data_IF_295280755131
#
_entry.id   IF_295280755131
#
_cell.length_a   1.000
_cell.length_b   1.000
_cell.length_c   1.000
_cell.angle_alpha   90.00
_cell.angle_beta   90.00
_cell.angle_gamma   90.00
#
_symmetry.space_group_name_H-M   'P 1'
#
loop_
_entity.id
_entity.type
_entity.pdbx_description
1 polymer ?
#
# COMPACT_ATOMS: atom_id res chain seq x y z
N UNK A 1 15.30 18.15 -12.40
CA UNK A 1 15.07 17.90 -10.93
C UNK A 1 14.12 17.86 -10.17
N UNK A 2 13.75 16.69 -9.68
CA UNK A 2 12.16 16.96 -8.78
C UNK A 2 12.84 17.12 -7.42
N UNK A 3 11.99 18.42 -7.40
CA UNK A 3 11.82 18.85 -5.73
C UNK A 3 10.05 18.49 -4.98
N UNK A 4 10.49 17.87 -3.61
CA UNK A 4 9.55 17.55 -2.80
C UNK A 4 8.73 18.58 -2.09
N UNK A 5 7.84 19.35 -2.58
CA UNK A 5 7.28 20.60 -2.29
C UNK A 5 6.54 19.86 -0.79
N UNK A 6 5.72 19.04 -0.62
CA UNK A 6 4.72 18.30 0.41
C UNK A 6 4.64 17.22 0.54
N UNK A 7 4.92 16.52 1.51
CA UNK A 7 4.74 14.75 2.31
C UNK A 7 4.15 14.76 2.98
N UNK A 8 2.59 13.94 2.93
CA UNK A 8 1.61 13.79 3.79
C UNK A 8 1.14 12.22 4.08
N UNK A 9 1.26 11.66 4.82
CA UNK A 9 0.61 10.57 5.26
C UNK A 9 -0.44 10.53 6.42
N UNK A 10 -1.31 9.81 6.39
CA UNK A 10 -2.56 9.48 7.31
C UNK A 10 -2.73 7.90 7.49
N UNK A 11 -2.97 7.46 9.03
CA UNK A 11 -3.42 6.29 9.06
C UNK A 11 -4.81 5.78 8.79
N UNK A 12 -5.13 5.49 7.88
CA UNK A 12 -6.64 5.15 7.73
C UNK A 12 -6.97 4.01 7.49
N UNK A 13 -5.89 2.86 8.31
CA UNK A 13 -6.22 1.10 8.57
C UNK A 13 -6.87 0.81 7.70
N UNK A 14 -7.16 0.94 6.02
CA UNK A 14 -8.38 0.33 5.75
C UNK A 14 -8.52 -1.21 5.62
N UNK A 15 -7.23 -2.24 5.74
CA UNK A 15 -7.01 -3.31 5.75
C UNK A 15 -7.43 -3.48 7.16
N UNK A 16 -7.61 -3.11 8.12
CA UNK A 16 -8.28 -3.74 9.23
C UNK A 16 -9.61 -3.49 9.42
N UNK A 17 -10.44 -3.04 8.31
CA UNK A 17 -12.01 -2.91 7.99
C UNK A 17 -11.96 -4.62 7.21
N UNK A 18 -11.25 -5.24 6.47
CA UNK A 18 -11.54 -6.36 5.58
C UNK A 18 -12.06 -7.07 6.76
N UNK A 19 -12.85 -8.59 6.61
CA UNK A 19 -13.40 -9.76 7.37
C UNK A 19 -13.23 -10.70 6.52
N UNK A 20 -13.11 -11.66 7.24
CA UNK A 20 -12.83 -12.82 6.48
C UNK A 20 -13.02 -13.16 5.28
N UNK A 21 -14.16 -13.01 5.03
CA UNK A 21 -14.91 -12.83 3.31
C UNK A 21 -14.52 -11.95 2.52
N UNK A 22 -12.92 -11.15 2.80
CA UNK A 22 -12.65 -10.07 2.26
C UNK A 22 -13.84 -8.91 1.77
N UNK A 23 -15.01 -8.25 2.49
CA UNK A 23 -15.82 -7.27 2.46
C UNK A 23 -14.85 -6.15 3.35
N UNK A 24 -14.79 -5.04 2.69
CA UNK A 24 -14.73 -4.28 3.46
C UNK A 24 -16.01 -3.18 4.11
N UNK A 25 -16.00 -2.98 5.51
CA UNK A 25 -16.68 -2.10 6.27
C UNK A 25 -17.36 -1.16 6.11
N UNK A 26 -18.42 -0.45 6.57
CA UNK A 26 -18.83 0.83 5.78
C UNK A 26 -18.06 1.69 6.70
N UNK A 27 -17.25 1.82 8.32
CA UNK A 27 -16.12 2.30 8.76
C UNK A 27 -15.21 2.63 7.98
N UNK A 28 -14.32 1.49 7.35
CA UNK A 28 -13.25 1.96 7.12
C UNK A 28 -13.39 2.67 5.97
N UNK A 29 -14.49 2.06 5.14
CA UNK A 29 -14.53 3.12 4.12
C UNK A 29 -14.94 4.96 4.26
N UNK A 30 -15.46 5.01 4.98
CA UNK A 30 -15.64 6.25 5.66
C UNK A 30 -14.32 6.71 6.05
N UNK A 31 -13.69 6.57 6.66
CA UNK A 31 -12.31 6.69 7.68
C UNK A 31 -11.68 6.55 5.76
N UNK A 32 -11.29 6.56 5.07
CA UNK A 32 -10.95 6.20 3.34
C UNK A 32 -11.35 7.75 3.10
N UNK A 33 -12.51 7.76 2.69
CA UNK A 33 -13.20 8.53 2.19
C UNK A 33 -13.17 9.99 2.92
N UNK A 34 -12.98 10.15 3.76
CA UNK A 34 -12.66 11.30 4.87
C UNK A 34 -11.35 12.00 4.88
N UNK A 35 -10.55 10.54 4.95
CA UNK A 35 -8.62 10.91 4.19
C UNK A 35 -9.12 11.75 2.59
N UNK A 36 -9.15 11.06 1.68
CA UNK A 36 -9.23 11.34 0.50
C UNK A 36 -9.90 12.83 0.25
N UNK A 37 -10.83 13.40 1.00
CA UNK A 37 -11.88 14.72 0.88
C UNK A 37 -10.31 15.56 1.17
N UNK A 38 -9.62 15.50 2.10
CA UNK A 38 -8.95 16.63 2.47
C UNK A 38 -7.42 16.32 1.87
N UNK A 39 -7.31 15.60 0.97
CA UNK A 39 -6.21 15.45 -0.48
C UNK A 39 -6.72 16.17 -1.53
N UNK A 40 -8.01 15.75 -1.85
CA UNK A 40 -8.86 16.29 -2.70
C UNK A 40 -8.79 17.89 -2.17
N UNK A 41 -8.58 18.45 -1.41
CA UNK A 41 -8.76 20.15 -0.94
C UNK A 41 -7.03 20.74 -1.53
N UNK A 42 -6.00 19.38 -1.26
CA UNK A 42 -5.07 19.94 -1.35
C UNK A 42 -4.37 19.65 -3.50
N UNK A 43 -5.21 19.20 -3.82
CA UNK A 43 -5.11 18.64 -5.38
C UNK A 43 -5.79 19.75 -6.49
N UNK A 44 -6.41 20.49 -5.46
CA UNK A 44 -7.80 21.76 -6.51
C UNK A 44 -6.89 22.29 -7.54
N UNK A 45 -5.43 22.75 -7.50
CA UNK A 45 -4.89 23.68 -8.54
C UNK A 45 -4.10 22.82 -9.44
N UNK A 46 -3.86 21.92 -9.24
CA UNK A 46 -2.96 20.61 -9.94
C UNK A 46 -3.64 19.92 -11.52
N UNK A 47 -3.11 19.73 -12.45
CA UNK A 47 -3.78 19.54 -13.32
C UNK A 47 -4.20 18.14 -13.50
N UNK A 48 -5.23 17.68 -13.94
CA UNK A 48 -5.43 16.32 -13.64
C UNK A 48 -4.40 15.42 -13.82
N UNK A 49 -3.75 15.43 -15.04
CA UNK A 49 -2.86 14.64 -16.41
C UNK A 49 -1.75 14.30 -14.98
N UNK A 50 -1.03 15.24 -14.67
CA UNK A 50 -0.08 15.22 -13.73
C UNK A 50 -0.25 14.98 -12.50
N UNK A 51 -1.50 13.83 -11.74
CA UNK A 51 -2.01 13.44 -10.61
C UNK A 51 -1.93 12.05 -10.89
N UNK A 52 -1.49 10.89 -9.75
CA UNK A 52 -1.58 9.82 -10.21
C UNK A 52 -1.90 9.03 -8.99
N UNK A 53 -3.16 8.56 -8.65
CA UNK A 53 -3.52 8.04 -8.02
C UNK A 53 -3.49 6.15 -7.91
N UNK A 54 -2.63 5.48 -6.83
CA UNK A 54 -2.76 4.31 -6.91
C UNK A 54 -3.75 3.57 -5.96
N UNK A 55 -4.07 2.26 -5.48
CA UNK A 55 -4.51 1.67 -4.87
C UNK A 55 -3.65 0.09 -4.88
N UNK A 56 -3.46 -0.16 -3.77
CA UNK A 56 -2.49 -1.66 -3.76
C UNK A 56 -3.54 -2.31 -2.75
N UNK A 57 -2.79 -3.55 -2.27
CA UNK A 57 -3.01 -4.77 -1.64
C UNK A 57 -4.60 -5.07 -1.07
N UNK A 58 -4.20 -3.98 0.05
CA UNK A 58 -6.03 -4.02 0.79
C UNK A 58 -7.58 -4.23 -0.49
N UNK A 59 -7.54 -3.24 -1.43
CA UNK A 59 -8.29 -2.62 -2.66
C UNK A 59 -8.33 -3.87 -3.52
N UNK A 60 -7.06 -4.37 -4.03
CA UNK A 60 -7.18 -5.99 -4.57
C UNK A 60 -7.76 -6.76 -4.03
N UNK A 61 -7.88 -6.54 -2.45
CA UNK A 61 -8.72 -8.13 -2.39
C UNK A 61 -10.00 -7.67 -1.62
N UNK A 62 -10.28 -6.67 -1.80
CA UNK A 62 -11.60 -6.16 -1.45
C UNK A 62 -13.02 -6.72 -2.34
N UNK A 63 -13.83 -7.46 -2.29
CA UNK A 63 -14.90 -7.78 -3.06
C UNK A 63 -15.44 -6.88 -3.45
N UNK A 64 -15.79 -5.68 -2.35
CA UNK A 64 -16.47 -4.60 -2.40
C UNK A 64 -15.51 -3.31 -3.03
N UNK A 65 -14.88 -3.75 -3.40
CA UNK A 65 -13.70 -2.45 -3.47
C UNK A 65 -14.15 -1.06 -4.67
N UNK A 66 -14.98 -1.55 -5.23
CA UNK A 66 -15.55 -0.53 -6.46
C UNK A 66 -16.31 0.44 -6.09
N UNK A 67 -17.16 -0.12 -4.98
CA UNK A 67 -17.61 0.81 -3.73
C UNK A 67 -17.00 2.13 -3.48
N UNK A 68 -16.18 1.59 -2.91
CA UNK A 68 -14.89 2.40 -2.60
C UNK A 68 -14.09 3.04 -3.67
N UNK A 69 -13.91 2.70 -4.67
CA UNK A 69 -12.94 3.18 -5.45
C UNK A 69 -14.08 4.35 -6.17
N UNK A 70 -15.06 3.82 -6.68
CA UNK A 70 -15.90 4.54 -7.44
C UNK A 70 -16.16 6.00 -6.76
N UNK A 71 -16.44 6.28 -5.54
CA UNK A 71 -16.82 7.46 -4.58
C UNK A 71 -15.38 8.29 -4.52
N UNK A 72 -14.07 7.22 -4.00
CA UNK A 72 -13.10 7.71 -4.20
C UNK A 72 -12.56 9.02 -5.62
N UNK A 73 -13.38 8.12 -6.64
CA UNK A 73 -12.74 8.91 -7.91
C UNK A 73 -13.57 10.44 -7.77
N UNK A 74 -14.82 10.34 -7.50
CA UNK A 74 -15.72 11.37 -7.40
C UNK A 74 -15.21 12.81 -6.17
N UNK A 75 -14.57 11.91 -5.34
CA UNK A 75 -13.96 12.70 -4.31
C UNK A 75 -12.60 13.25 -4.94
N UNK A 76 -12.07 12.57 -5.50
CA UNK A 76 -10.14 12.69 -6.05
C UNK A 76 -10.44 13.92 -7.24
N UNK A 77 -11.97 13.85 -8.18
CA UNK A 77 -11.77 13.96 -9.54
C UNK A 77 -10.84 13.74 -10.38
N UNK A 78 -10.20 12.41 -10.07
CA UNK A 78 -9.80 11.79 -11.04
C UNK A 78 -9.38 10.36 -10.55
N UNK A 79 -8.87 9.29 -11.81
CA UNK A 79 -9.08 7.38 -11.37
C UNK A 79 -8.50 7.35 -10.81
N UNK A 80 -8.63 6.22 -9.75
CA UNK A 80 -7.86 4.80 -8.93
C UNK A 80 -7.70 4.00 -9.44
N UNK A 81 -6.23 3.78 -9.96
CA UNK A 81 -5.98 2.60 -10.82
C UNK A 81 -5.57 1.64 -9.18
N UNK A 82 -6.38 0.49 -9.70
CA UNK A 82 -5.45 -0.70 -8.49
C UNK A 82 -4.44 -1.02 -9.30
N UNK A 83 -3.49 -1.26 -8.85
CA UNK A 83 -2.38 -1.64 -9.57
C UNK A 83 -1.63 -3.27 -9.06
N UNK A 84 -1.28 -4.50 -9.70
CA UNK A 84 -0.81 -5.67 -9.41
C UNK A 84 0.22 -5.88 -7.99
N UNK A 85 0.76 -6.39 -7.70
CA UNK A 85 1.47 -6.68 -6.71
C UNK A 85 3.23 -6.24 -7.02
N UNK A 86 3.08 -7.04 -8.57
CA UNK A 86 4.55 -6.92 -9.45
C UNK A 86 4.91 -5.06 -9.88
N UNK A 87 3.60 -4.58 -10.26
CA UNK A 87 3.93 -3.30 -10.27
C UNK A 87 4.03 -2.13 -9.36
N UNK A 88 3.47 -2.33 -8.08
CA UNK A 88 3.38 -2.05 -6.56
C UNK A 88 4.88 -2.00 -6.46
N UNK A 89 5.65 -3.53 -6.41
CA UNK A 89 7.12 -3.79 -6.34
C UNK A 89 8.00 -3.03 -7.27
N UNK A 90 7.80 -3.34 -8.59
CA UNK A 90 7.99 -2.64 -9.58
C UNK A 90 8.46 -0.64 -9.35
N UNK A 91 7.63 -0.19 -8.87
CA UNK A 91 7.31 1.38 -8.36
C UNK A 91 8.03 1.52 -7.49
N UNK A 92 7.81 0.85 -6.17
CA UNK A 92 9.01 0.67 -5.12
C UNK A 92 10.26 0.81 -5.42
N UNK A 93 10.84 -0.17 -5.91
CA UNK A 93 12.32 -0.29 -6.93
C UNK A 93 12.78 1.18 -7.81
N UNK A 94 11.69 1.85 -8.53
CA UNK A 94 11.87 2.92 -9.20
C UNK A 94 12.14 4.12 -8.27
N UNK A 95 11.16 4.24 -7.30
CA UNK A 95 11.50 5.37 -6.12
C UNK A 95 12.46 4.96 -5.36
N UNK A 96 13.38 3.93 -4.65
CA UNK A 96 14.52 3.86 -4.01
C UNK A 96 15.76 4.21 -5.03
N UNK A 97 15.79 3.49 -6.60
CA UNK A 97 16.73 3.72 -7.58
C UNK A 97 17.35 5.32 -7.90
N UNK A 98 16.20 6.35 -7.51
CA UNK A 98 16.13 7.74 -8.10
C UNK A 98 16.34 8.50 -6.29
N UNK A 99 16.13 7.75 -5.20
CA UNK A 99 16.81 8.08 -4.34
C UNK A 99 17.25 7.78 -3.46
N UNK A 100 18.32 6.76 -3.80
CA UNK A 100 19.61 6.35 -3.25
C UNK A 100 20.66 6.39 -3.95
N UNK A 101 21.61 6.72 -3.21
CA UNK A 101 23.25 6.29 -4.02
C UNK A 101 23.48 5.27 -3.27
N UNK A 102 24.79 5.07 -3.69
CA UNK A 102 25.53 3.49 -3.48
C UNK A 102 25.14 2.58 -4.71
N UNK A 103 25.70 1.59 -3.96
CA UNK A 103 26.16 0.05 -5.35
C UNK A 103 24.95 0.44 -6.13
N UNK A 104 24.57 0.08 -7.36
CA UNK A 104 23.53 -0.12 -8.35
C UNK A 104 23.20 -1.30 -8.22
N UNK A 105 23.90 -2.89 -7.76
CA UNK A 105 23.30 -3.75 -7.49
C UNK A 105 22.30 -3.84 -6.31
N UNK A 106 21.10 -3.32 -6.37
CA UNK A 106 20.15 -3.46 -4.91
C UNK A 106 19.43 -4.76 -4.69
N UNK A 107 18.73 -5.02 -3.18
CA UNK A 107 17.59 -5.59 -3.05
C UNK A 107 16.97 -4.85 -2.02
N UNK A 108 15.45 -4.57 -2.44
CA UNK A 108 14.32 -3.61 -1.84
C UNK A 108 13.81 -4.61 -0.86
N UNK A 109 13.11 -4.22 0.38
CA UNK A 109 12.00 -4.84 0.87
C UNK A 109 11.16 -4.17 1.41
N UNK A 110 10.10 -4.21 0.87
CA UNK A 110 8.95 -2.73 1.37
C UNK A 110 7.78 -4.22 2.28
N UNK A 111 7.64 -3.70 3.79
CA UNK A 111 6.65 -4.47 4.89
C UNK A 111 5.63 -3.74 4.60
N UNK A 112 4.11 -3.76 3.89
CA UNK A 112 3.29 -3.12 4.30
C UNK A 112 1.97 -3.41 4.63
N UNK A 113 1.06 -2.86 4.78
CA UNK A 113 0.22 -3.33 5.79
C UNK A 113 -1.23 -4.24 5.15
N UNK A 114 -0.70 -4.80 4.27
CA UNK A 114 -1.55 -5.86 3.41
C UNK A 114 -0.47 -6.53 2.57
N UNK A 115 0.93 -6.26 2.29
CA UNK A 115 1.36 -7.44 1.19
C UNK A 115 2.85 -6.50 1.84
N UNK A 116 3.94 -7.80 1.20
CA UNK A 116 4.97 -7.35 1.30
C UNK A 116 6.08 -7.57 0.18
N UNK A 117 7.06 -6.50 -0.34
CA UNK A 117 7.30 -6.70 -1.54
C UNK A 117 8.85 -7.04 -1.67
N UNK A 118 9.18 -7.71 -3.03
CA UNK A 118 10.76 -8.28 -3.13
C UNK A 118 10.97 -7.98 -4.15
N UNK A 119 11.90 -6.94 -4.11
CA UNK A 119 12.89 -6.60 -5.21
C UNK A 119 14.13 -6.86 -5.62
N UNK A 120 15.31 -7.20 -6.68
CA UNK A 120 16.01 -7.20 -7.07
C UNK A 120 16.15 -6.48 -8.22
N UNK A 121 17.04 -5.83 -8.92
CA UNK A 121 17.33 -4.85 -9.75
C UNK A 121 19.41 -4.37 -9.91
N UNK A 122 19.44 -3.81 -10.51
CA UNK A 122 20.46 -2.90 -11.14
C UNK A 122 20.28 -1.82 -11.54
N UNK A 123 20.80 -0.83 -10.93
CA UNK A 123 20.60 0.68 -11.54
C UNK A 123 18.89 0.96 -11.50
N UNK A 124 18.21 1.35 -12.46
CA UNK A 124 17.25 1.95 -12.38
C UNK A 124 15.68 0.62 -13.24
N UNK A 125 16.70 -0.74 -13.32
CA UNK A 125 16.30 -2.12 -14.01
C UNK A 125 16.15 -3.23 -12.90
N UNK A 126 14.89 -3.86 -12.99
CA UNK A 126 14.60 -4.46 -11.83
C UNK A 126 14.82 -5.99 -12.28
N UNK A 127 15.41 -6.52 -12.08
CA UNK A 127 15.64 -8.30 -12.09
C UNK A 127 14.63 -9.29 -11.75
N UNK A 128 14.14 -9.18 -10.78
CA UNK A 128 13.25 -9.77 -9.79
C UNK A 128 12.04 -9.17 -9.25
N UNK A 129 11.20 -9.64 -9.54
CA UNK A 129 9.52 -8.62 -8.35
C UNK A 129 9.10 -9.58 -8.00
N UNK A 130 8.67 -9.81 -6.34
CA UNK A 130 7.33 -10.62 -5.68
C UNK A 130 6.88 -9.06 -4.97
N UNK A 131 5.70 -9.77 -4.58
CA UNK A 131 4.95 -9.61 -4.07
C UNK A 131 4.12 -10.43 -3.04
N UNK A 132 4.20 -10.32 -1.54
CA UNK A 132 3.90 -11.66 -0.97
C UNK A 132 2.44 -11.26 -0.36
N UNK A 133 1.53 -12.20 0.25
CA UNK A 133 0.44 -11.76 0.73
C UNK A 133 0.56 -11.92 2.83
N UNK A 134 1.80 -11.40 3.18
CA UNK A 134 2.43 -10.92 4.22
C UNK A 134 2.39 -9.89 4.78
N UNK A 135 2.12 -9.50 5.65
CA UNK A 135 2.26 -8.30 6.72
C UNK A 135 2.06 -7.68 7.99
N UNK A 136 2.26 -6.54 8.18
CA UNK A 136 2.26 -6.05 9.70
C UNK A 136 0.41 -6.20 10.02
N UNK A 137 -0.20 -6.42 8.93
CA UNK A 137 -1.88 -5.87 9.67
C UNK A 137 -2.07 -7.62 9.97
N UNK A 138 -1.80 -8.63 8.67
CA UNK A 138 -2.41 -9.80 8.39
C UNK A 138 -1.52 -11.03 10.14
N UNK A 139 -0.54 -10.39 9.90
CA UNK A 139 0.58 -11.21 10.94
C UNK A 139 -0.09 -10.64 12.34
N UNK A 140 -0.21 -9.48 12.74
CA UNK A 140 -0.87 -9.34 13.63
C UNK A 140 -2.24 -10.24 14.45
N UNK A 141 -2.88 -10.08 13.32
CA UNK A 141 -4.69 -10.73 13.36
C UNK A 141 -4.50 -12.21 13.77
N UNK A 142 -3.44 -12.93 12.63
CA UNK A 142 -3.07 -14.27 12.63
C UNK A 142 -2.51 -14.35 13.96
N UNK A 143 -0.98 -13.99 14.49
CA UNK A 143 0.22 -14.89 15.59
C UNK A 143 -0.76 -13.60 16.95
N UNK A 144 -0.80 -12.52 16.53
CA UNK A 144 -0.42 -11.95 18.05
C UNK A 144 -2.42 -11.60 18.72
N UNK A 145 -3.30 -12.00 18.05
CA UNK A 145 -4.81 -11.90 18.33
C UNK A 145 -4.65 -11.54 19.78
N UNK A 146 -4.30 -12.64 20.78
CA UNK A 146 -4.52 -12.12 22.24
C UNK A 146 -3.65 -11.22 22.62
N UNK A 147 -2.57 -10.16 21.83
CA UNK A 147 -1.67 -9.54 22.41
C UNK A 147 -0.72 -9.81 23.45
N UNK A 148 -0.44 -11.00 22.98
CA UNK A 148 1.06 -11.49 23.88
C UNK A 148 2.06 -11.53 22.93
N UNK A 149 3.28 -10.84 23.38
CA UNK A 149 4.21 -11.14 22.86
C UNK A 149 5.23 -12.08 23.31
N UNK A 150 4.54 -13.01 23.61
CA UNK A 150 5.02 -14.64 23.61
C UNK A 150 6.03 -15.08 22.89
N UNK A 151 7.40 -15.40 22.70
CA UNK A 151 8.35 -16.36 21.94
C UNK A 151 7.72 -16.75 21.25
N UNK A 152 6.84 -17.71 21.56
CA UNK A 152 5.58 -18.84 20.98
C UNK A 152 5.22 -18.08 19.18
N UNK A 153 4.18 -17.12 20.00
CA UNK A 153 3.86 -15.85 18.46
C UNK A 153 4.55 -15.40 17.63
N UNK A 154 5.96 -14.98 18.14
CA UNK A 154 6.93 -14.63 17.02
C UNK A 154 7.33 -15.80 16.30
N UNK A 155 7.52 -17.32 17.05
CA UNK A 155 8.19 -18.05 16.72
C UNK A 155 7.12 -18.49 15.17
N UNK A 156 6.11 -18.73 15.65
CA UNK A 156 5.08 -18.52 14.69
C UNK A 156 4.73 -18.17 13.36
N UNK A 157 4.70 -16.99 13.88
CA UNK A 157 5.33 -15.59 12.63
C UNK A 157 5.91 -15.91 11.45
N UNK A 158 7.12 -16.07 12.20
CA UNK A 158 8.62 -15.83 11.46
C UNK A 158 8.69 -17.12 10.65
N UNK A 159 8.14 -18.44 11.07
CA UNK A 159 7.92 -19.61 10.67
C UNK A 159 6.95 -19.45 8.78
N UNK A 160 6.20 -18.32 9.04
CA UNK A 160 4.70 -18.90 8.49
C UNK A 160 5.57 -17.66 7.21
N UNK A 161 6.81 -17.03 7.04
CA UNK A 161 7.14 -16.15 6.31
C UNK A 161 8.01 -16.84 5.46
#
# INVERSE_FOLDING_TARGET
SIQTLTRIKRKVRLAAGLNNDNHLSAEAMERGWQCLRLFAERLQDIPQPQIRVVATATLRLAVNAGEFIAKAQTILGCPVQVISGEEEARLIYQGVAHTTGGADQRRVVDIGGASTELVTGTGAQTTLLFSLSMCCVTCLDRYFSVRNLAQYHFFAAEKAA
#
